data_IF_504001119973
#
_entry.id   IF_504001119973
#
_cell.length_a   1.000
_cell.length_b   1.000
_cell.length_c   1.000
_cell.angle_alpha   90.00
_cell.angle_beta   90.00
_cell.angle_gamma   90.00
#
_symmetry.space_group_name_H-M   'P 1'
#
loop_
_entity.id
_entity.type
_entity.pdbx_description
1 polymer ?
#
# COMPACT_ATOMS: atom_id res chain seq x y z
N UNK A 1 5.31 -20.30 -14.85
CA UNK A 1 4.54 -19.28 -15.48
C UNK A 1 4.65 -18.30 -14.14
N UNK A 2 5.01 -18.78 -12.99
CA UNK A 2 5.26 -17.81 -11.30
C UNK A 2 5.75 -16.39 -11.51
N UNK A 3 7.17 -16.57 -11.69
CA UNK A 3 7.50 -15.72 -11.47
C UNK A 3 7.34 -13.88 -12.30
N UNK A 4 6.47 -14.04 -13.51
CA UNK A 4 5.62 -13.00 -14.10
C UNK A 4 4.27 -12.29 -12.93
N UNK A 5 3.78 -13.67 -12.16
CA UNK A 5 2.60 -12.91 -11.70
C UNK A 5 3.32 -12.38 -10.51
N UNK A 6 4.45 -12.52 -9.86
CA UNK A 6 5.12 -12.28 -8.39
C UNK A 6 5.00 -10.08 -9.09
N UNK A 7 6.28 -10.32 -9.73
CA UNK A 7 6.47 -8.59 -10.46
C UNK A 7 5.39 -8.08 -11.21
N UNK A 8 4.23 -8.61 -11.30
CA UNK A 8 2.95 -8.02 -11.44
C UNK A 8 2.36 -7.21 -10.64
N UNK A 9 2.69 -7.83 -9.49
CA UNK A 9 1.73 -8.20 -7.93
C UNK A 9 2.35 -6.99 -7.48
N UNK A 10 4.09 -7.06 -7.30
CA UNK A 10 5.00 -5.72 -6.57
C UNK A 10 5.08 -4.53 -7.42
N UNK A 11 4.69 -4.59 -8.77
CA UNK A 11 4.54 -3.07 -9.46
C UNK A 11 3.30 -1.98 -9.00
N UNK A 12 2.06 -3.69 -9.25
CA UNK A 12 0.89 -2.94 -8.49
C UNK A 12 0.95 -2.15 -6.95
N UNK A 13 1.36 -3.01 -6.84
CA UNK A 13 1.85 -2.62 -4.33
C UNK A 13 2.69 -1.07 -4.71
N UNK A 14 3.73 -1.01 -5.58
CA UNK A 14 4.40 0.10 -5.85
C UNK A 14 3.74 1.39 -6.51
N UNK A 15 2.63 1.30 -7.40
CA UNK A 15 2.21 2.04 -8.14
C UNK A 15 0.94 2.46 -7.31
N UNK A 16 0.42 1.79 -6.51
CA UNK A 16 -0.94 1.89 -5.19
C UNK A 16 -0.52 2.57 -4.52
N UNK A 17 0.64 2.44 -3.76
CA UNK A 17 1.29 2.97 -2.53
C UNK A 17 1.85 4.83 -2.52
N UNK A 18 2.46 4.91 -4.20
CA UNK A 18 2.35 5.71 -4.79
C UNK A 18 1.20 6.51 -4.61
N UNK A 19 0.34 6.05 -5.62
CA UNK A 19 -0.99 7.05 -5.16
C UNK A 19 -1.84 7.58 -4.39
N UNK A 20 -1.78 6.29 -3.31
CA UNK A 20 -2.23 6.67 -1.48
C UNK A 20 -1.86 7.47 -1.48
N UNK A 21 -0.37 7.81 -0.93
CA UNK A 21 0.78 8.64 -0.51
C UNK A 21 0.35 10.18 -0.82
N UNK A 22 0.26 10.12 -2.39
CA UNK A 22 -0.39 11.44 -3.47
C UNK A 22 -1.35 12.05 -2.90
N UNK A 23 -2.21 11.20 -2.99
CA UNK A 23 -3.87 11.67 -1.88
C UNK A 23 -3.74 11.86 -1.01
N UNK A 24 -3.16 11.15 0.25
CA UNK A 24 -2.83 11.54 1.55
C UNK A 24 -2.32 12.81 1.64
N UNK A 25 -1.12 13.33 0.55
CA UNK A 25 -0.51 14.56 0.80
C UNK A 25 -1.51 15.75 0.59
N UNK A 26 -2.59 15.62 -0.74
CA UNK A 26 -3.12 16.35 -0.64
C UNK A 26 -4.70 16.46 0.12
N UNK A 27 -4.81 15.53 1.23
CA UNK A 27 -5.73 15.64 2.14
C UNK A 27 -5.29 16.50 3.81
N UNK A 28 -3.69 16.54 3.73
CA UNK A 28 -3.02 16.91 4.77
C UNK A 28 -3.02 18.36 4.82
N UNK A 29 -2.95 18.87 3.63
CA UNK A 29 -3.01 20.39 3.08
C UNK A 29 -4.73 20.67 3.72
N UNK A 30 -5.77 19.84 3.45
CA UNK A 30 -7.07 20.53 3.35
C UNK A 30 -7.61 20.20 4.24
N UNK A 31 -7.01 19.12 4.91
CA UNK A 31 -7.89 18.75 6.77
C UNK A 31 -7.00 18.62 7.66
N UNK A 32 -7.50 19.34 8.26
CA UNK A 32 -6.41 19.91 9.68
C UNK A 32 -6.72 18.89 11.05
N UNK A 33 -7.96 18.42 10.59
CA UNK A 33 -8.40 17.70 12.24
C UNK A 33 -8.07 15.85 12.39
N UNK A 34 -7.73 15.45 11.23
CA UNK A 34 -6.71 14.49 10.79
C UNK A 34 -5.41 14.46 10.22
N UNK A 35 -4.80 15.51 10.54
CA UNK A 35 -3.18 15.44 10.25
C UNK A 35 -2.58 14.10 10.86
N UNK A 36 -2.68 14.06 11.95
CA UNK A 36 -1.54 12.51 12.32
C UNK A 36 -2.44 11.55 11.60
N UNK A 37 -3.54 10.74 11.73
CA UNK A 37 -3.97 9.75 10.67
C UNK A 37 -3.40 9.79 9.80
N UNK A 38 -3.25 10.93 8.84
CA UNK A 38 -2.77 10.91 7.61
C UNK A 38 -0.96 11.00 7.58
N UNK A 39 -0.47 11.62 8.17
CA UNK A 39 0.73 11.26 8.11
C UNK A 39 1.21 10.06 8.88
N UNK A 40 0.51 9.55 9.51
CA UNK A 40 0.85 7.77 9.68
C UNK A 40 0.44 7.39 8.94
N UNK A 41 -0.45 7.22 7.46
CA UNK A 41 -0.75 6.61 5.93
C UNK A 41 0.17 7.01 5.46
N UNK A 42 0.79 7.78 5.23
CA UNK A 42 2.31 8.74 4.36
C UNK A 42 3.24 7.31 5.02
N UNK A 43 3.48 7.53 6.34
CA UNK A 43 4.67 6.68 6.86
C UNK A 43 5.03 5.35 6.26
N UNK A 44 3.57 5.17 6.43
CA UNK A 44 3.63 3.14 6.66
C UNK A 44 3.51 3.00 4.86
N UNK A 45 2.52 3.81 4.01
CA UNK A 45 2.68 3.66 2.66
C UNK A 45 4.12 4.15 2.12
N UNK A 46 4.16 4.59 2.46
CA UNK A 46 6.12 4.68 1.83
C UNK A 46 7.19 3.61 2.45
N UNK A 47 7.26 3.03 3.53
CA UNK A 47 7.73 1.87 3.82
C UNK A 47 7.70 0.74 3.26
N UNK A 48 6.36 0.70 3.48
CA UNK A 48 5.72 -0.73 2.48
C UNK A 48 6.52 -0.46 0.71
N UNK A 49 6.13 0.79 -0.17
CA UNK A 49 6.72 0.85 -1.08
C UNK A 49 8.09 0.87 -1.55
N UNK A 50 9.04 1.65 -0.33
CA UNK A 50 10.27 1.16 -0.39
C UNK A 50 10.67 -0.36 -0.47
N UNK A 51 10.08 -1.64 0.37
CA UNK A 51 10.36 -2.55 0.35
C UNK A 51 9.83 -3.64 -0.97
N UNK A 52 8.84 -3.18 -1.05
CA UNK A 52 8.08 -3.88 -2.13
C UNK A 52 9.42 -2.99 -3.62
N UNK A 53 9.82 -2.28 -3.75
CA UNK A 53 10.78 -1.71 -4.57
C UNK A 53 11.91 -2.46 -4.59
N UNK A 54 12.64 -2.72 -3.27
CA UNK A 54 13.35 -3.63 -3.03
C UNK A 54 13.60 -4.76 -3.79
N UNK A 55 12.33 -5.31 -3.24
CA UNK A 55 11.86 -6.50 -4.04
C UNK A 55 12.34 -6.82 -5.64
N UNK A 56 11.49 -5.66 -5.93
CA UNK A 56 11.32 -5.48 -7.66
C UNK A 56 12.82 -5.57 -8.06
N UNK A 57 13.62 -4.56 -7.58
CA UNK A 57 14.98 -4.81 -8.02
C UNK A 57 15.74 -6.01 -8.21
N UNK A 58 15.43 -7.06 -6.94
CA UNK A 58 15.74 -8.22 -6.48
C UNK A 58 15.49 -9.64 -7.81
N UNK A 59 14.45 -9.00 -7.57
CA UNK A 59 13.43 -10.05 -9.37
C UNK A 59 13.43 -9.63 -10.19
N UNK A 60 14.01 -8.37 -10.97
CA UNK A 60 14.86 -8.25 -12.22
C UNK A 60 16.11 -8.21 -12.40
N UNK A 61 16.86 -8.79 -11.45
CA UNK A 61 18.37 -9.37 -11.46
C UNK A 61 18.71 -10.39 -11.62
N UNK A 62 19.99 -11.56 -12.02
CA UNK A 62 20.23 -12.50 -13.05
C UNK A 62 19.47 -13.63 -12.27
N UNK A 63 19.30 -13.59 -10.79
CA UNK A 63 19.07 -14.72 -10.24
C UNK A 63 17.45 -14.66 -9.54
N UNK A 64 16.88 -13.35 -9.79
CA UNK A 64 15.29 -13.35 -9.83
C UNK A 64 14.32 -14.28 -10.08
N UNK A 65 14.59 -15.20 -10.17
CA UNK A 65 13.70 -16.15 -10.60
C UNK A 65 13.48 -17.42 -9.97
N UNK A 66 14.63 -17.67 -9.01
CA UNK A 66 15.06 -18.34 -8.10
C UNK A 66 14.70 -18.38 -6.53
N UNK A 67 13.39 -17.70 -6.15
CA UNK A 67 13.00 -17.53 -5.01
C UNK A 67 12.33 -18.79 -4.41
N UNK A 68 12.85 -19.45 -3.60
CA UNK A 68 12.16 -21.11 -3.20
C UNK A 68 11.02 -20.36 -2.55
N UNK A 69 10.76 -19.63 -1.77
CA UNK A 69 9.43 -18.35 -1.38
C UNK A 69 8.57 -17.40 -2.60
N UNK A 70 9.19 -18.02 -4.15
CA UNK A 70 8.15 -17.19 -5.16
C UNK A 70 6.61 -17.08 -4.70
N UNK A 71 5.77 -18.61 -4.85
CA UNK A 71 5.03 -18.56 -3.91
C UNK A 71 3.75 -17.97 -3.11
N UNK A 72 4.86 -17.98 -2.00
CA UNK A 72 4.22 -17.31 -0.78
C UNK A 72 4.69 -15.76 -0.76
N UNK A 73 5.50 -15.34 -1.77
CA UNK A 73 5.81 -13.70 -2.16
C UNK A 73 4.19 -13.59 -2.73
N UNK A 74 3.98 -14.11 -3.77
CA UNK A 74 3.26 -13.99 -5.27
C UNK A 74 1.66 -14.00 -3.94
N UNK A 75 1.46 -14.61 -2.80
CA UNK A 75 0.30 -14.54 -2.18
C UNK A 75 0.20 -13.25 -1.33
N UNK A 76 1.73 -12.77 -0.30
CA UNK A 76 1.36 -11.57 0.36
C UNK A 76 1.36 -10.53 -0.29
N UNK A 77 2.15 -10.04 -1.96
CA UNK A 77 1.69 -8.88 -2.60
C UNK A 77 0.67 -8.83 -3.15
N UNK A 78 -0.09 -9.88 -3.55
CA UNK A 78 -1.63 -10.20 -4.08
C UNK A 78 -2.35 -9.56 -2.69
N UNK A 79 -2.33 -10.28 -1.61
CA UNK A 79 -3.28 -9.65 -0.16
C UNK A 79 -2.70 -8.24 -0.53
N UNK A 80 -1.14 -7.85 -0.12
CA UNK A 80 -0.92 -5.92 0.15
C UNK A 80 -1.70 -5.51 -1.16
N UNK A 81 -1.52 -6.02 -2.44
CA UNK A 81 -2.71 -5.33 -3.53
C UNK A 81 -3.90 -4.90 -3.20
N UNK A 82 -4.79 -5.76 -2.49
CA UNK A 82 -5.99 -5.71 -2.59
C UNK A 82 -6.32 -4.67 -1.16
N UNK A 83 -5.71 -4.71 -0.40
CA UNK A 83 -5.85 -4.04 0.61
C UNK A 83 -5.39 -2.46 0.79
N UNK A 84 -4.40 -2.25 -0.82
CA UNK A 84 -4.37 -0.94 -1.48
C UNK A 84 -5.11 -0.21 -2.13
N UNK A 85 -5.84 -1.31 -2.45
CA UNK A 85 -7.21 -1.11 -3.78
C UNK A 85 -8.44 -0.53 -2.98
N UNK A 86 -8.43 -1.42 -1.81
CA UNK A 86 -9.49 -0.77 -0.90
C UNK A 86 -9.24 0.71 -0.15
N UNK A 87 -7.98 0.57 0.41
CA UNK A 87 -7.60 2.29 0.71
C UNK A 87 -7.87 3.35 -0.60
N UNK A 88 -7.15 2.90 -1.47
CA UNK A 88 -7.25 4.06 -2.98
C UNK A 88 -9.03 4.05 -2.91
N UNK A 89 -9.74 3.27 -2.98
CA UNK A 89 -11.15 3.17 -3.11
C UNK A 89 -11.67 4.55 -2.27
N UNK A 90 -11.10 4.09 -1.14
CA UNK A 90 -12.04 4.65 0.30
C UNK A 90 -11.47 6.63 0.23
N UNK A 91 -10.40 6.55 -0.06
CA UNK A 91 -9.47 7.93 -0.39
C UNK A 91 -10.05 8.66 -1.45
N UNK A 92 -10.60 8.03 -2.41
CA UNK A 92 -10.61 8.65 -3.63
C UNK A 92 -11.68 9.99 -3.62
N UNK A 93 -11.01 11.14 -3.95
CA UNK A 93 -11.28 12.23 -3.93
C UNK A 93 -12.92 12.57 -4.78
N UNK A 94 -12.94 12.26 -5.83
CA UNK A 94 -14.00 12.12 -6.57
C UNK A 94 -15.68 11.44 -5.56
N UNK A 95 -15.19 10.14 -5.22
CA UNK A 95 -16.19 9.10 -4.04
C UNK A 95 -16.72 9.99 -2.64
N UNK A 96 -15.40 10.69 -2.00
CA UNK A 96 -15.65 11.82 -1.20
C UNK A 96 -16.31 12.93 -1.66
N UNK A 97 -16.28 13.87 -2.66
CA UNK A 97 -16.67 14.82 -2.95
C UNK A 97 -17.96 14.65 -3.59
N UNK A 98 -18.36 13.33 -4.04
CA UNK A 98 -19.38 13.26 -4.33
C UNK A 98 -20.43 12.89 -3.24
N UNK A 99 -19.97 12.13 -1.89
CA UNK A 99 -20.60 11.82 -0.58
C UNK A 99 -20.81 13.43 0.11
N UNK A 100 -19.85 14.35 -0.17
CA UNK A 100 -19.78 15.88 0.13
C UNK A 100 -20.41 16.48 -0.13
N UNK A 101 -21.08 16.58 -1.65
CA UNK A 101 -21.97 17.07 -2.17
C UNK A 101 -23.71 16.96 -2.06
N UNK A 102 -23.35 15.54 -1.85
CA UNK A 102 -25.29 14.76 -1.33
C UNK A 102 -25.31 15.35 0.38
N UNK A 103 -24.41 16.16 1.16
CA UNK A 103 -24.44 16.41 2.64
C UNK A 103 -24.34 17.82 2.88
N UNK A 104 -23.91 18.45 1.67
CA UNK A 104 -23.84 19.87 1.50
C UNK A 104 -22.32 20.64 2.31
N UNK A 105 -21.43 19.67 2.44
CA UNK A 105 -19.82 19.73 2.78
C UNK A 105 -19.42 20.62 1.65
N UNK A 106 -18.24 21.30 1.82
CA UNK A 106 -17.66 22.27 0.49
C UNK A 106 -16.15 21.76 0.97
N UNK A 107 -15.43 21.30 1.68
CA UNK A 107 -14.06 20.43 2.02
C UNK A 107 -14.07 19.81 2.10
N UNK A 108 -12.80 19.01 1.87
CA UNK A 108 -12.77 17.71 1.79
C UNK A 108 -12.62 17.18 3.15
N UNK A 109 -13.12 15.96 3.77
CA UNK A 109 -13.14 15.22 4.42
C UNK A 109 -13.08 13.87 5.11
N UNK A 110 -11.61 13.62 5.81
CA UNK A 110 -11.03 12.73 6.19
C UNK A 110 -11.80 11.13 5.97
N UNK A 111 -11.82 10.08 4.86
CA UNK A 111 -13.16 9.35 5.11
C UNK A 111 -12.64 7.76 5.60
N UNK A 112 -11.63 7.99 6.82
CA UNK A 112 -11.48 6.80 7.55
C UNK A 112 -11.59 7.49 8.95
N UNK A 113 -12.15 6.47 9.87
CA UNK A 113 -11.64 6.41 11.30
C UNK A 113 -10.24 5.78 11.61
N UNK A 114 -9.81 6.24 12.65
CA UNK A 114 -8.52 5.95 13.12
C UNK A 114 -8.13 4.16 12.95
N UNK A 115 -9.07 3.75 13.94
CA UNK A 115 -9.31 1.97 13.81
C UNK A 115 -9.05 1.51 11.96
N UNK A 116 -9.85 2.04 11.32
CA UNK A 116 -9.38 1.11 9.98
C UNK A 116 -8.23 1.92 9.09
N UNK A 117 -7.42 2.92 9.38
CA UNK A 117 -6.30 3.22 8.79
C UNK A 117 -5.40 1.82 9.43
N UNK A 118 -5.66 2.12 11.11
CA UNK A 118 -4.62 1.22 11.61
C UNK A 118 -5.06 0.19 11.61
N UNK A 119 -5.52 -1.03 10.90
CA UNK A 119 -5.97 -2.12 10.68
C UNK A 119 -5.33 -2.48 9.87
N UNK A 120 -5.48 -1.47 8.10
CA UNK A 120 -4.71 -1.29 7.07
C UNK A 120 -2.90 -1.45 7.51
N UNK A 121 -2.24 0.06 8.19
CA UNK A 121 -1.49 -0.47 8.56
C UNK A 121 -0.65 -1.91 9.35
N UNK A 122 -1.35 -2.00 10.13
CA UNK A 122 -0.76 -3.52 10.76
C UNK A 122 -0.54 -4.28 9.88
N UNK A 123 -1.68 -4.55 8.82
CA UNK A 123 -1.78 -5.60 7.69
C UNK A 123 -0.55 -5.17 6.69
N UNK A 124 -0.61 -3.75 6.40
CA UNK A 124 1.34 -3.95 5.62
C UNK A 124 2.59 -4.08 6.08
N UNK A 125 2.61 -4.05 7.47
CA UNK A 125 3.75 -3.90 8.30
C UNK A 125 3.91 -5.71 8.55
N UNK A 126 2.68 -6.40 8.31
CA UNK A 126 3.12 -7.48 9.06
C UNK A 126 2.95 -8.38 7.92
N UNK A 127 2.64 -8.16 6.47
CA UNK A 127 3.22 -8.27 5.03
C UNK A 127 4.55 -7.71 4.93
N UNK A 128 5.17 -6.62 5.31
CA UNK A 128 6.38 -6.41 5.49
C UNK A 128 7.63 -7.77 5.93
N UNK A 129 7.32 -7.78 7.54
CA UNK A 129 7.59 -8.80 8.11
C UNK A 129 7.93 -9.90 7.14
N UNK A 130 7.08 -10.34 6.84
CA UNK A 130 6.27 -11.60 6.08
C UNK A 130 7.72 -11.71 4.55
N UNK A 131 7.77 -10.61 4.20
CA UNK A 131 8.63 -10.78 2.75
C UNK A 131 10.00 -10.82 3.52
N UNK A 132 10.57 -9.84 4.44
CA UNK A 132 11.69 -9.45 4.64
C UNK A 132 11.98 -11.02 5.68
N UNK A 133 11.21 -12.00 5.79
CA UNK A 133 11.89 -13.41 6.34
C UNK A 133 11.55 -14.14 5.18
N UNK A 134 10.93 -14.22 4.06
CA UNK A 134 11.33 -14.68 2.92
C UNK A 134 12.22 -14.46 2.12
N UNK A 135 12.75 -13.36 2.19
CA UNK A 135 13.91 -12.91 1.40
C UNK A 135 15.26 -13.40 2.37
N UNK A 136 14.85 -13.28 3.56
CA UNK A 136 15.90 -13.90 4.25
C UNK A 136 16.99 -15.75 3.81
N UNK A 137 15.38 -16.30 3.98
CA UNK A 137 15.02 -17.67 4.11
C UNK A 137 16.01 -18.42 2.70
N UNK A 138 15.69 -17.93 1.31
CA UNK A 138 16.53 -17.81 -0.21
C UNK A 138 17.91 -17.10 -0.15
N UNK A 139 18.24 -16.31 0.96
CA UNK A 139 19.71 -15.73 1.52
C UNK A 139 20.48 -17.20 2.05
N UNK A 140 19.94 -18.07 2.65
CA UNK A 140 20.65 -18.91 3.29
C UNK A 140 21.02 -20.34 2.44
#
# INVERSE_FOLDING_TARGET
>A
MEGLGIAANVIAVVDLSAKIATICFQYSKDVKDAKNDIERVIRETTAFNKLANGVQDRLAGPHGATLSTSHILSGIFENAKLRLEELDEKLEPSRSRKAMRRFGVRALQWPFQSNDVEKALKDLARYTEAITLGLQIDSS
#
